data_IF_467713705525
#
_entry.id   IF_467713705525
#
_cell.length_a   1.000
_cell.length_b   1.000
_cell.length_c   1.000
_cell.angle_alpha   90.00
_cell.angle_beta   90.00
_cell.angle_gamma   90.00
#
_symmetry.space_group_name_H-M   'P 1'
#
loop_
_entity.id
_entity.type
_entity.pdbx_description
1 polymer ?
#
# COMPACT_ATOMS: atom_id res chain seq x y z
N UNK A 1 -50.63 11.19 1.25
CA UNK A 1 -49.21 10.59 1.36
C UNK A 1 -48.95 11.86 2.10
N UNK A 2 -48.45 12.16 3.30
CA UNK A 2 -48.05 13.42 3.89
C UNK A 2 -46.52 13.53 3.49
N UNK A 3 -45.62 14.40 2.70
CA UNK A 3 -44.16 14.22 2.69
C UNK A 3 -43.77 14.80 3.95
N UNK A 4 -42.70 14.36 4.04
CA UNK A 4 -41.69 14.63 5.76
C UNK A 4 -41.11 16.12 5.40
N UNK A 5 -41.84 16.92 6.21
CA UNK A 5 -41.25 18.38 6.10
C UNK A 5 -39.82 18.09 6.75
N UNK A 6 -39.53 18.89 5.37
CA UNK A 6 -37.95 19.39 5.76
C UNK A 6 -37.61 20.33 7.19
N UNK A 7 -36.76 19.38 8.16
CA UNK A 7 -36.28 19.89 9.27
C UNK A 7 -35.21 20.69 9.10
N UNK A 8 -35.67 22.11 9.29
CA UNK A 8 -34.37 23.28 9.36
C UNK A 8 -33.68 23.31 9.77
N UNK A 9 -32.02 23.02 9.50
CA UNK A 9 -31.06 22.73 10.57
C UNK A 9 -30.85 24.23 11.26
N UNK A 10 -30.26 24.20 12.15
CA UNK A 10 -30.33 24.79 13.26
C UNK A 10 -29.06 26.09 12.78
N UNK A 11 -29.79 27.23 13.02
CA UNK A 11 -28.64 28.38 12.60
C UNK A 11 -27.32 27.90 13.31
N UNK A 12 -26.17 28.32 12.06
CA UNK A 12 -25.48 27.98 12.21
C UNK A 12 -24.74 26.36 11.81
N UNK A 13 -25.45 25.67 11.16
CA UNK A 13 -24.96 24.02 10.93
C UNK A 13 -23.76 24.47 9.55
N UNK A 14 -22.60 24.02 9.09
CA UNK A 14 -21.63 23.70 8.42
C UNK A 14 -21.97 22.65 7.27
N UNK A 15 -22.25 23.86 6.38
CA UNK A 15 -22.68 22.77 4.88
C UNK A 15 -21.95 21.35 4.93
N UNK A 16 -22.31 20.54 4.47
CA UNK A 16 -21.78 19.41 3.96
C UNK A 16 -20.29 19.00 3.59
N UNK A 17 -19.86 20.62 2.66
CA UNK A 17 -18.61 20.61 1.76
C UNK A 17 -17.37 20.80 2.41
N UNK A 18 -18.13 22.20 3.70
CA UNK A 18 -17.48 22.72 4.73
C UNK A 18 -16.79 21.70 5.95
N UNK A 19 -17.57 21.16 6.37
CA UNK A 19 -17.45 19.87 7.04
C UNK A 19 -16.48 18.87 6.41
N UNK A 20 -16.67 18.67 5.42
CA UNK A 20 -15.30 17.43 4.29
C UNK A 20 -14.26 18.29 4.52
N UNK A 21 -14.19 19.99 3.56
CA UNK A 21 -13.04 20.32 3.76
C UNK A 21 -12.08 20.16 5.39
N UNK A 22 -13.02 20.52 6.62
CA UNK A 22 -12.57 20.83 8.02
C UNK A 22 -11.97 19.19 8.31
N UNK A 23 -12.64 18.33 7.62
CA UNK A 23 -12.10 17.00 8.11
C UNK A 23 -10.65 16.40 7.31
N UNK A 24 -10.86 17.04 5.96
CA UNK A 24 -9.71 16.50 5.46
C UNK A 24 -8.46 17.32 5.64
N UNK A 25 -8.47 18.79 6.23
CA UNK A 25 -7.60 19.82 6.69
C UNK A 25 -7.22 18.84 8.54
N UNK A 26 -8.11 18.30 8.93
CA UNK A 26 -8.06 17.47 10.34
C UNK A 26 -6.83 16.15 9.87
N UNK A 27 -7.51 15.57 9.24
CA UNK A 27 -6.20 14.66 8.52
C UNK A 27 -5.18 14.69 8.40
N UNK A 28 -4.78 15.71 7.48
CA UNK A 28 -3.63 16.05 7.02
C UNK A 28 -2.56 16.95 7.98
N UNK A 29 -3.36 17.62 8.66
CA UNK A 29 -2.42 18.34 9.26
C UNK A 29 -2.46 17.71 11.28
N UNK A 30 -3.67 17.42 11.76
CA UNK A 30 -3.21 16.97 12.85
C UNK A 30 -3.53 15.71 12.85
N UNK A 31 -3.34 14.30 12.32
CA UNK A 31 -3.56 13.45 12.13
C UNK A 31 -2.40 12.91 11.69
N UNK A 32 -1.43 14.14 10.49
CA UNK A 32 -0.49 13.84 9.90
C UNK A 32 -0.67 12.16 8.93
N UNK A 33 -1.85 11.95 8.10
CA UNK A 33 -1.85 10.95 7.42
C UNK A 33 -1.43 11.51 5.77
N UNK A 34 -1.17 10.20 5.49
CA UNK A 34 -0.36 10.59 3.71
C UNK A 34 -1.30 11.31 3.24
N UNK A 35 -0.83 11.74 2.31
CA UNK A 35 -2.10 12.60 0.74
C UNK A 35 -2.02 11.69 0.01
N UNK A 36 -1.62 10.28 0.08
CA UNK A 36 -2.70 9.10 -0.94
C UNK A 36 -3.78 9.07 -0.34
N UNK A 37 -3.95 8.57 1.48
CA UNK A 37 -4.92 8.82 2.50
C UNK A 37 -5.96 9.85 2.25
N UNK A 38 -5.36 11.00 2.38
CA UNK A 38 -6.40 12.11 2.50
C UNK A 38 -6.66 12.47 1.22
N UNK A 39 -6.44 12.29 -0.13
CA UNK A 39 -7.04 12.37 -1.03
C UNK A 39 -7.94 10.87 -1.45
N UNK A 40 -7.70 9.78 -0.92
CA UNK A 40 -8.90 9.24 -1.34
C UNK A 40 -9.95 9.30 -0.07
N UNK A 41 -9.78 9.53 1.18
CA UNK A 41 -11.05 9.67 1.74
C UNK A 41 -12.08 11.22 1.34
N UNK A 42 -11.22 12.18 0.96
CA UNK A 42 -11.81 13.28 -0.08
C UNK A 42 -12.56 12.57 -1.28
N UNK A 43 -12.30 12.10 -2.05
CA UNK A 43 -12.68 11.39 -3.17
C UNK A 43 -13.77 10.38 -2.96
N UNK A 44 -13.78 9.37 -1.82
CA UNK A 44 -14.89 8.94 -1.37
C UNK A 44 -15.98 9.37 -0.25
N UNK A 45 -16.22 10.72 0.25
CA UNK A 45 -16.85 11.63 0.78
C UNK A 45 -17.94 12.47 -0.13
N UNK A 46 -16.69 12.75 -1.47
CA UNK A 46 -17.62 13.70 -2.74
C UNK A 46 -17.94 12.86 -3.35
N UNK A 47 -17.81 10.99 -3.56
CA UNK A 47 -18.46 10.36 -3.84
C UNK A 47 -19.67 9.78 -3.12
N UNK A 48 -19.88 10.27 -1.88
CA UNK A 48 -21.22 9.45 -0.94
C UNK A 48 -21.78 11.19 -1.01
N UNK A 49 -21.66 12.11 -1.20
CA UNK A 49 -21.93 13.41 -1.02
C UNK A 49 -23.04 13.24 -2.28
N UNK A 50 -22.26 13.22 -3.81
CA UNK A 50 -22.77 13.15 -5.04
C UNK A 50 -24.07 11.95 -4.82
N UNK A 51 -23.97 10.65 -4.52
CA UNK A 51 -25.33 9.59 -3.88
C UNK A 51 -26.22 10.54 -3.31
N UNK A 52 -25.72 11.48 -2.24
CA UNK A 52 -27.25 12.08 -1.33
C UNK A 52 -27.64 12.86 -2.21
N UNK A 53 -27.13 13.84 -2.91
CA UNK A 53 -27.63 15.30 -3.56
C UNK A 53 -28.71 14.28 -4.84
N UNK A 54 -27.99 12.76 -5.14
CA UNK A 54 -29.21 12.29 -6.52
C UNK A 54 -30.28 11.42 -5.77
N UNK A 55 -30.40 11.03 -4.36
CA UNK A 55 -31.24 10.33 -4.36
C UNK A 55 -32.10 11.05 -2.90
N UNK A 56 -31.99 12.02 -2.86
CA UNK A 56 -31.91 12.80 -1.15
C UNK A 56 -32.09 14.19 -1.40
N UNK A 57 -33.01 14.55 -2.02
CA UNK A 57 -32.94 15.96 -2.39
C UNK A 57 -32.93 16.63 -1.20
N UNK A 58 -32.38 17.93 -0.95
CA UNK A 58 -32.68 18.39 0.63
C UNK A 58 -31.48 18.05 1.87
N UNK A 59 -30.91 16.63 1.61
CA UNK A 59 -30.06 16.51 2.68
C UNK A 59 -28.02 17.45 2.07
N UNK A 60 -28.50 18.35 2.52
CA UNK A 60 -27.24 19.39 1.71
C UNK A 60 -26.55 19.41 3.00
N UNK A 61 -27.04 19.24 4.13
CA UNK A 61 -26.04 19.02 5.21
C UNK A 61 -25.70 17.66 6.23
N UNK A 62 -24.63 17.91 7.08
CA UNK A 62 -24.26 16.71 7.30
C UNK A 62 -25.22 16.05 8.48
N UNK A 63 -25.50 16.66 9.31
CA UNK A 63 -26.46 16.26 10.41
C UNK A 63 -27.77 15.54 9.56
N UNK A 64 -28.45 15.78 8.69
CA UNK A 64 -29.57 15.63 8.10
C UNK A 64 -29.49 14.17 7.11
N UNK A 65 -28.27 13.70 6.95
CA UNK A 65 -27.41 12.36 7.00
C UNK A 65 -28.49 11.00 7.70
N UNK A 66 -29.10 9.99 7.73
CA UNK A 66 -29.28 9.32 8.67
C UNK A 66 -28.78 7.47 8.62
N UNK A 67 -28.73 6.99 9.02
CA UNK A 67 -28.48 5.58 8.69
C UNK A 67 -28.71 4.81 7.90
N UNK A 68 -30.28 4.71 7.16
CA UNK A 68 -30.69 4.15 6.29
C UNK A 68 -29.94 5.08 4.71
N UNK A 69 -30.03 5.94 4.92
CA UNK A 69 -29.18 6.65 3.73
C UNK A 69 -27.68 5.96 3.53
N UNK A 70 -27.06 5.83 3.99
CA UNK A 70 -25.78 5.07 4.33
C UNK A 70 -25.18 4.03 3.63
N UNK A 71 -26.98 2.91 4.46
CA UNK A 71 -27.04 1.77 4.06
C UNK A 71 -27.36 1.37 2.44
N UNK A 72 -27.90 2.19 1.97
CA UNK A 72 -28.58 2.59 0.86
C UNK A 72 -27.45 2.86 -0.48
N UNK A 73 -26.26 3.74 0.44
CA UNK A 73 -24.83 3.71 -0.45
C UNK A 73 -24.07 2.68 -0.22
N UNK A 74 -24.07 1.63 0.44
CA UNK A 74 -23.34 0.73 0.59
C UNK A 74 -23.76 -0.22 -0.42
N UNK A 75 -25.60 -0.27 -0.35
CA UNK A 75 -26.30 -1.58 -1.59
C UNK A 75 -25.33 -0.44 -3.17
N UNK A 76 -25.65 0.59 -3.30
CA UNK A 76 -25.52 1.15 -4.47
C UNK A 76 -24.10 0.94 -4.91
N UNK A 77 -22.94 0.48 -3.99
CA UNK A 77 -21.60 0.25 -4.44
C UNK A 77 -21.62 -1.81 -4.56
N UNK A 78 -22.38 -2.33 -4.93
CA UNK A 78 -22.89 -3.63 -5.44
C UNK A 78 -22.00 -3.81 -6.58
N UNK A 79 -20.85 -4.83 -6.97
CA UNK A 79 -20.01 -5.31 -7.75
C UNK A 79 -18.64 -4.70 -7.53
N UNK A 80 -18.58 -3.32 -6.64
CA UNK A 80 -17.08 -2.76 -6.41
C UNK A 80 -16.49 -4.17 -5.84
N UNK A 81 -15.17 -4.10 -5.39
CA UNK A 81 -14.33 -4.98 -4.37
C UNK A 81 -14.51 -4.37 -3.59
N UNK A 82 -14.31 -5.85 -2.55
CA UNK A 82 -14.75 -5.65 -1.01
C UNK A 82 -13.89 -4.43 -0.06
N UNK A 83 -12.42 -4.61 -0.79
CA UNK A 83 -11.66 -3.47 0.07
C UNK A 83 -12.39 -2.15 -0.62
N UNK A 84 -12.76 -2.16 -1.28
CA UNK A 84 -12.93 -0.39 -2.14
C UNK A 84 -14.60 -0.15 -1.16
N UNK A 85 -15.03 -0.59 -1.15
CA UNK A 85 -16.59 -0.85 -0.08
C UNK A 85 -15.78 -0.15 1.11
N UNK A 86 -15.33 -1.27 1.23
CA UNK A 86 -14.68 -0.98 2.99
C UNK A 86 -14.31 0.16 3.50
N UNK A 87 -13.11 0.74 2.47
CA UNK A 87 -12.36 2.24 2.13
C UNK A 87 -13.48 3.09 2.73
N UNK A 88 -13.98 3.14 1.58
CA UNK A 88 -15.42 3.74 1.15
C UNK A 88 -16.43 4.01 2.44
N UNK A 89 -16.45 3.07 3.19
CA UNK A 89 -17.39 3.41 4.07
C UNK A 89 -17.03 3.55 5.61
N UNK A 90 -15.62 3.08 6.16
CA UNK A 90 -14.59 3.67 6.64
C UNK A 90 -14.54 4.98 6.74
N UNK A 91 -14.16 5.46 5.67
CA UNK A 91 -13.62 7.06 5.27
C UNK A 91 -15.42 8.03 5.44
N UNK A 92 -16.30 7.11 5.31
CA UNK A 92 -17.59 7.50 5.97
C UNK A 92 -17.81 7.89 8.04
N UNK A 93 -17.37 6.77 8.43
CA UNK A 93 -17.38 6.47 9.82
C UNK A 93 -16.67 7.45 10.70
N UNK A 94 -15.15 7.47 9.61
CA UNK A 94 -14.26 8.41 10.31
C UNK A 94 -14.52 9.56 10.23
N UNK A 95 -15.33 10.34 9.27
CA UNK A 95 -16.27 11.79 8.84
C UNK A 95 -16.88 11.96 9.95
N UNK A 96 -17.87 10.92 10.50
CA UNK A 96 -18.84 11.27 11.34
C UNK A 96 -18.38 11.06 12.69
N UNK A 97 -16.95 10.13 12.74
CA UNK A 97 -16.40 10.40 14.17
C UNK A 97 -15.99 11.32 14.25
N UNK A 98 -15.10 12.45 13.66
CA UNK A 98 -14.67 13.84 13.38
C UNK A 98 -15.66 15.01 13.70
N UNK A 99 -16.80 14.81 13.44
CA UNK A 99 -18.05 15.30 13.24
C UNK A 99 -18.23 15.45 15.46
N UNK A 100 -18.26 14.11 15.94
CA UNK A 100 -18.67 13.65 17.04
C UNK A 100 -17.97 14.07 17.92
N UNK A 101 -16.46 14.33 17.57
CA UNK A 101 -15.45 14.73 18.40
C UNK A 101 -15.05 16.22 18.64
N UNK A 102 -15.73 16.74 17.45
CA UNK A 102 -15.55 18.22 17.24
C UNK A 102 -16.93 19.07 17.74
N UNK A 103 -17.97 17.99 18.35
CA UNK A 103 -19.29 18.85 18.60
C UNK A 103 -20.23 19.40 17.44
N UNK A 104 -19.84 18.37 16.69
CA UNK A 104 -20.99 19.05 14.75
C UNK A 104 -21.58 18.56 14.56
N UNK A 105 -21.87 17.33 15.30
CA UNK A 105 -22.69 16.18 15.15
C UNK A 105 -23.05 15.02 16.26
N UNK A 106 -24.37 15.04 16.63
CA UNK A 106 -24.66 13.76 17.76
C UNK A 106 -24.67 12.73 17.87
N UNK A 107 -24.61 12.18 15.92
CA UNK A 107 -24.88 10.82 16.15
C UNK A 107 -24.10 10.60 14.58
N UNK A 108 -23.13 9.31 14.91
CA UNK A 108 -22.64 8.85 13.43
C UNK A 108 -23.42 7.70 12.84
N UNK A 109 -24.17 7.64 11.79
CA UNK A 109 -24.80 7.20 11.10
C UNK A 109 -24.58 5.72 10.37
N UNK A 110 -22.89 6.03 10.20
CA UNK A 110 -22.25 4.59 9.48
C UNK A 110 -21.61 3.85 10.88
N UNK A 111 -21.96 4.25 12.35
CA UNK A 111 -21.40 3.02 13.49
C UNK A 111 -21.66 1.32 13.77
N UNK A 112 -21.12 0.92 13.99
CA UNK A 112 -21.63 -0.15 13.49
C UNK A 112 -22.15 -1.27 12.47
N UNK A 113 -21.80 -0.31 10.92
CA UNK A 113 -22.00 -0.92 9.58
C UNK A 113 -21.17 -2.04 9.67
N UNK A 114 -21.97 -3.02 9.26
CA UNK A 114 -21.32 -4.65 8.57
C UNK A 114 -20.30 -3.88 7.50
N UNK A 115 -18.87 -4.28 7.94
CA UNK A 115 -18.05 -4.04 6.48
C UNK A 115 -18.39 -5.59 5.85
N UNK A 116 -17.74 -5.24 4.35
CA UNK A 116 -17.41 -6.65 3.64
C UNK A 116 -16.57 -7.08 4.09
N UNK A 117 -17.02 -8.66 4.60
CA UNK A 117 -15.36 -9.43 4.43
C UNK A 117 -14.84 -9.70 3.43
N UNK A 118 -13.39 -9.19 3.56
CA UNK A 118 -12.42 -9.69 2.74
C UNK A 118 -11.95 -10.78 2.40
N UNK A 119 -11.89 -11.84 1.96
CA UNK A 119 -11.03 -13.17 2.05
C UNK A 119 -9.50 -12.57 2.12
N UNK A 120 -8.65 -12.71 3.36
CA UNK A 120 -7.31 -13.51 3.17
C UNK A 120 -7.16 -13.95 2.14
N UNK A 121 -6.90 -13.53 0.63
CA UNK A 121 -5.85 -13.98 0.02
C UNK A 121 -4.37 -13.68 -0.32
N UNK A 122 -3.56 -14.00 0.69
CA UNK A 122 -2.48 -14.53 0.71
C UNK A 122 -1.77 -14.36 -0.62
N UNK A 123 -1.23 -12.89 -0.85
CA UNK A 123 -0.58 -12.56 -2.33
C UNK A 123 0.35 -13.83 -2.45
N UNK A 124 0.27 -14.95 -3.44
CA UNK A 124 1.24 -15.86 -4.13
C UNK A 124 2.57 -15.24 -4.26
N UNK A 125 3.73 -15.44 -3.51
CA UNK A 125 4.57 -14.74 -4.41
C UNK A 125 5.61 -15.76 -5.05
N UNK A 126 6.43 -14.61 -5.86
CA UNK A 126 7.19 -15.41 -7.24
C UNK A 126 8.26 -16.68 -6.78
N UNK A 127 7.98 -17.85 -7.97
CA UNK A 127 8.91 -18.67 -7.52
C UNK A 127 10.65 -18.22 -7.97
N UNK A 128 11.23 -18.94 -7.71
CA UNK A 128 12.82 -18.32 -8.27
C UNK A 128 12.39 -18.26 -10.05
N UNK A 129 11.93 -19.41 -10.89
CA UNK A 129 11.93 -19.38 -11.84
C UNK A 129 11.30 -17.68 -12.22
N UNK A 130 10.01 -17.98 -11.94
CA UNK A 130 9.58 -16.41 -12.60
C UNK A 130 10.41 -15.69 -12.20
N UNK A 131 11.03 -15.25 -10.42
CA UNK A 131 11.45 -14.21 -10.59
C UNK A 131 13.10 -14.23 -11.52
N UNK A 132 13.53 -15.27 -11.61
CA UNK A 132 14.68 -15.33 -13.06
C UNK A 132 13.86 -14.45 -14.09
N UNK A 133 12.73 -15.26 -14.91
CA UNK A 133 12.32 -15.21 -16.22
C UNK A 133 11.94 -13.38 -16.02
N UNK A 134 11.76 -12.93 -15.27
CA UNK A 134 11.09 -11.48 -14.89
C UNK A 134 12.59 -10.63 -15.22
N UNK A 135 13.37 -11.17 -14.72
CA UNK A 135 14.85 -10.02 -14.51
C UNK A 135 15.36 -10.41 -16.34
N UNK A 136 15.01 -11.20 -16.91
CA UNK A 136 15.65 -11.87 -18.07
C UNK A 136 14.77 -10.90 -19.16
N UNK A 137 14.00 -10.90 -18.90
CA UNK A 137 12.90 -9.65 -19.98
C UNK A 137 12.94 -8.37 -19.59
N UNK A 138 13.83 -8.23 -18.16
CA UNK A 138 14.00 -6.53 -18.02
C UNK A 138 15.44 -6.38 -19.18
N UNK A 139 14.65 -6.26 -20.23
CA UNK A 139 16.01 -5.93 -21.76
C UNK A 139 16.70 -4.86 -21.73
N UNK A 140 16.40 -3.49 -20.68
CA UNK A 140 16.76 -2.33 -20.79
C UNK A 140 17.50 -2.24 -19.52
N UNK A 141 19.08 -1.61 -19.35
CA UNK A 141 19.63 -1.06 -17.98
C UNK A 141 18.99 -0.71 -16.57
N UNK A 142 17.76 0.08 -17.47
CA UNK A 142 16.93 0.68 -16.38
C UNK A 142 15.88 0.07 -16.18
N UNK A 143 14.93 -0.80 -16.79
CA UNK A 143 14.04 -1.69 -16.68
C UNK A 143 15.23 -3.32 -15.76
N UNK A 144 16.34 -3.33 -15.70
CA UNK A 144 16.98 -4.32 -14.62
C UNK A 144 17.51 -3.52 -13.08
N UNK A 145 17.67 -2.23 -13.41
CA UNK A 145 17.85 -1.66 -12.07
C UNK A 145 16.93 -1.84 -11.44
N UNK A 146 15.85 -1.42 -12.00
CA UNK A 146 14.35 -1.13 -10.93
C UNK A 146 13.97 -2.36 -10.74
N UNK A 147 13.89 -3.54 -10.97
CA UNK A 147 13.04 -4.75 -10.72
C UNK A 147 14.12 -5.00 -9.86
N UNK A 148 15.80 -5.13 -10.18
CA UNK A 148 16.57 -5.62 -9.14
C UNK A 148 16.06 -5.45 -7.82
N UNK A 149 16.00 -4.18 -7.58
CA UNK A 149 15.60 -2.86 -6.30
C UNK A 149 14.75 -3.85 -6.19
N UNK A 150 13.51 -3.70 -6.81
CA UNK A 150 11.77 -4.33 -6.31
C UNK A 150 12.25 -5.45 -5.70
N UNK A 151 12.99 -6.78 -6.17
CA UNK A 151 13.02 -7.77 -5.85
C UNK A 151 14.32 -8.11 -4.68
N UNK A 152 15.39 -7.68 -5.08
CA UNK A 152 16.45 -7.86 -3.89
C UNK A 152 16.64 -6.90 -2.62
N UNK A 153 15.79 -5.78 -3.11
CA UNK A 153 15.86 -4.64 -1.87
C UNK A 153 14.67 -4.55 -0.96
N UNK A 154 13.08 -5.16 -1.72
CA UNK A 154 12.04 -5.38 -1.03
C UNK A 154 11.46 -3.92 -0.96
N UNK A 155 11.83 -2.69 -1.06
CA UNK A 155 11.38 -1.99 -1.43
C UNK A 155 9.82 -1.81 -1.54
N UNK A 156 9.11 -0.27 -1.40
CA UNK A 156 7.48 0.03 -2.20
C UNK A 156 8.14 1.00 -3.21
N UNK A 157 7.07 1.20 -4.07
CA UNK A 157 7.12 2.25 -5.34
C UNK A 157 7.27 3.34 -5.21
N UNK A 158 7.10 4.19 -3.72
CA UNK A 158 7.10 5.09 -3.47
C UNK A 158 8.93 5.28 -3.05
N UNK A 159 9.09 4.83 -2.38
CA UNK A 159 10.52 4.47 -2.04
C UNK A 159 11.68 4.60 -3.23
N UNK A 160 11.42 3.18 -4.28
CA UNK A 160 11.90 3.05 -5.47
C UNK A 160 12.09 4.43 -6.17
N UNK A 161 10.78 5.48 -6.25
CA UNK A 161 10.67 6.69 -6.94
C UNK A 161 11.43 7.85 -6.28
N UNK A 162 11.56 7.89 -4.92
CA UNK A 162 12.63 8.71 -4.37
C UNK A 162 13.83 8.41 -3.99
N UNK A 163 14.38 6.97 -4.22
CA UNK A 163 16.23 6.88 -4.25
C UNK A 163 16.50 8.84 -4.91
N UNK A 164 17.58 8.62 -4.32
CA UNK A 164 18.73 9.69 -4.89
C UNK A 164 19.71 8.94 -5.25
N UNK A 165 20.93 9.73 -6.22
CA UNK A 165 22.60 9.03 -6.21
C UNK A 165 23.28 9.07 -4.78
N UNK A 166 22.74 9.98 -3.92
CA UNK A 166 23.50 10.35 -2.35
C UNK A 166 23.31 8.69 -2.01
N UNK A 167 21.92 8.10 -1.90
CA UNK A 167 21.19 7.09 -1.22
C UNK A 167 22.08 5.91 -1.41
N UNK A 168 22.86 5.86 -2.63
CA UNK A 168 23.33 4.53 -2.96
C UNK A 168 24.87 3.99 -2.83
N UNK A 169 25.35 3.96 -1.90
CA UNK A 169 26.75 2.85 -1.65
C UNK A 169 26.91 2.08 -2.76
N UNK A 170 27.66 2.12 -3.56
CA UNK A 170 27.97 0.71 -4.86
C UNK A 170 29.32 -0.22 -4.45
N UNK A 171 30.02 0.59 -3.60
CA UNK A 171 31.35 0.82 -2.57
C UNK A 171 31.12 -0.53 -1.80
N UNK A 172 30.04 -0.12 -0.93
CA UNK A 172 29.95 -1.04 0.18
C UNK A 172 28.73 -2.16 -0.20
N UNK A 173 28.35 -1.87 -1.21
CA UNK A 173 26.75 -2.64 -1.62
C UNK A 173 25.53 -2.34 -0.65
N UNK A 174 25.31 -0.91 -0.70
CA UNK A 174 24.36 -0.37 0.87
C UNK A 174 23.27 0.68 -0.04
N UNK A 175 21.96 0.35 0.08
CA UNK A 175 20.90 1.65 0.16
C UNK A 175 20.19 2.41 0.99
N UNK A 176 20.31 3.41 1.48
CA UNK A 176 19.41 4.12 1.87
C UNK A 176 18.29 4.50 1.53
N UNK A 177 17.57 3.67 2.46
CA UNK A 177 15.68 3.67 2.15
C UNK A 177 14.93 4.90 3.03
N UNK A 178 14.64 6.40 2.38
CA UNK A 178 13.86 6.86 3.18
C UNK A 178 12.23 6.78 3.58
N UNK A 179 11.87 6.86 4.39
CA UNK A 179 10.22 5.87 4.84
C UNK A 179 9.27 7.09 5.07
N UNK A 180 8.28 6.83 5.38
CA UNK A 180 7.55 7.69 5.91
C UNK A 180 7.68 8.18 7.48
N UNK A 181 7.28 9.40 7.88
CA UNK A 181 7.91 9.83 8.70
C UNK A 181 9.37 9.96 9.51
N UNK A 182 9.40 10.61 8.26
CA UNK A 182 11.33 10.66 8.67
C UNK A 182 12.18 9.05 9.01
N UNK A 183 11.64 8.20 9.31
CA UNK A 183 12.39 7.02 9.55
C UNK A 183 12.93 6.38 8.05
N UNK A 184 14.19 6.16 8.38
CA UNK A 184 15.34 5.98 7.37
C UNK A 184 16.10 4.18 8.05
N UNK A 185 16.18 3.36 6.88
CA UNK A 185 16.97 2.16 7.35
C UNK A 185 17.89 1.91 6.08
N UNK A 186 19.25 1.04 6.48
CA UNK A 186 19.93 0.99 5.42
C UNK A 186 19.51 -0.56 5.00
N UNK A 187 19.58 -1.04 3.71
CA UNK A 187 19.27 -2.14 3.23
C UNK A 187 20.42 -2.46 2.53
N UNK A 188 20.80 -3.63 2.47
CA UNK A 188 22.51 -4.41 2.40
C UNK A 188 21.48 -4.55 0.42
N UNK A 189 22.57 -4.36 -0.28
CA UNK A 189 22.68 -4.53 -1.93
C UNK A 189 23.09 -5.92 -2.16
N UNK A 190 22.47 -6.94 -2.90
CA UNK A 190 23.01 -7.98 -3.85
C UNK A 190 23.78 -7.78 -4.90
N UNK A 191 25.29 -8.46 -5.25
CA UNK A 191 26.12 -7.91 -6.13
C UNK A 191 24.78 -8.42 -7.78
N UNK A 192 23.96 -8.55 -7.78
CA UNK A 192 23.08 -8.59 -8.90
C UNK A 192 22.88 -6.98 -8.84
N UNK A 193 21.96 -6.93 -7.54
CA UNK A 193 21.47 -5.65 -7.84
C UNK A 193 22.21 -4.16 -7.88
N UNK A 194 23.89 -4.10 -7.50
CA UNK A 194 24.62 -3.35 -7.77
C UNK A 194 25.15 -3.51 -9.25
N UNK A 195 25.47 -4.38 -9.52
CA UNK A 195 25.94 -4.64 -11.04
C UNK A 195 24.74 -3.66 -11.91
N UNK A 196 23.27 -4.13 -11.92
CA UNK A 196 22.56 -3.53 -12.47
C UNK A 196 22.50 -1.74 -12.62
N UNK A 197 22.94 -1.19 -11.42
CA UNK A 197 22.79 -0.08 -11.14
C UNK A 197 24.00 0.31 -11.72
N UNK A 198 24.98 -0.09 -11.64
CA UNK A 198 26.40 0.31 -12.57
C UNK A 198 25.77 0.27 -13.87
N UNK A 199 25.39 -0.81 -14.68
CA UNK A 199 25.16 -1.00 -16.12
C UNK A 199 24.23 0.52 -16.27
N UNK A 200 23.26 0.90 -15.66
CA UNK A 200 22.28 2.04 -15.59
C UNK A 200 23.06 3.23 -15.45
N UNK A 201 24.05 3.52 -14.37
CA UNK A 201 24.21 4.98 -14.19
C UNK A 201 24.65 5.90 -15.53
N UNK A 202 25.63 4.99 -16.45
CA UNK A 202 26.13 5.66 -17.60
C UNK A 202 25.22 5.67 -18.56
N UNK A 203 23.77 4.96 -18.31
CA UNK A 203 22.61 5.09 -19.50
C UNK A 203 21.77 6.10 -18.58
N UNK A 204 21.85 6.77 -17.81
CA UNK A 204 21.01 7.59 -16.72
C UNK A 204 21.23 9.28 -17.61
N UNK A 205 19.59 9.42 -17.90
CA UNK A 205 19.39 10.79 -18.42
C UNK A 205 20.32 11.90 -17.70
N UNK A 206 21.47 12.78 -18.86
CA UNK A 206 21.80 14.28 -18.13
C UNK A 206 21.03 15.05 -17.42
N UNK A 207 21.01 15.21 -16.28
CA UNK A 207 19.87 16.41 -15.92
C UNK A 207 20.36 16.62 -14.35
N UNK A 208 19.94 18.00 -13.94
CA UNK A 208 19.96 18.22 -12.43
C UNK A 208 19.88 17.94 -11.34
N UNK A 209 18.44 16.83 -11.99
CA UNK A 209 18.08 15.85 -10.60
C UNK A 209 18.84 14.88 -9.83
N UNK A 210 18.96 14.74 -8.84
CA UNK A 210 19.56 13.98 -7.55
C UNK A 210 19.01 12.84 -7.77
N UNK A 211 17.43 12.50 -8.12
CA UNK A 211 17.12 10.77 -8.27
C UNK A 211 17.66 10.12 -9.49
N UNK A 212 17.92 8.97 -8.45
CA UNK A 212 18.68 7.98 -9.11
C UNK A 212 18.17 7.53 -10.99
N UNK A 213 16.40 7.76 -10.32
CA UNK A 213 15.53 7.45 -11.62
C UNK A 213 14.87 8.47 -11.91
N UNK A 214 15.46 8.81 -13.37
CA UNK A 214 14.71 10.14 -14.13
C UNK A 214 13.62 9.28 -15.09
N UNK A 215 12.59 10.49 -15.95
CA UNK A 215 12.13 9.95 -17.08
C UNK A 215 13.27 10.66 -18.29
N UNK A 216 13.61 9.76 -18.79
CA UNK A 216 13.77 9.94 -20.49
C UNK A 216 13.84 11.37 -21.00
N UNK A 217 12.54 12.12 -20.74
CA UNK A 217 11.85 13.36 -21.55
C UNK A 217 11.71 13.62 -20.35
N UNK A 218 13.02 15.05 -20.43
CA UNK A 218 12.67 15.83 -19.50
C UNK A 218 13.45 15.72 -18.40
N UNK A 219 14.16 14.88 -17.91
CA UNK A 219 14.69 14.30 -16.70
C UNK A 219 14.37 14.44 -15.36
N UNK A 220 13.05 14.31 -15.49
CA UNK A 220 12.48 14.86 -14.52
C UNK A 220 12.61 13.55 -13.56
N UNK A 221 12.03 13.24 -12.06
CA UNK A 221 11.76 12.06 -11.21
C UNK A 221 10.60 11.42 -11.54
N UNK A 222 10.97 10.43 -11.52
CA UNK A 222 9.57 9.32 -12.06
C UNK A 222 8.57 9.58 -11.29
N UNK A 223 7.43 9.09 -11.09
CA UNK A 223 6.23 9.21 -10.79
C UNK A 223 6.35 7.49 -10.21
N UNK A 224 5.34 7.30 -9.22
CA UNK A 224 5.47 5.90 -8.87
C UNK A 224 4.18 4.71 -10.04
N UNK A 225 3.54 6.05 -10.87
CA UNK A 225 2.90 5.54 -11.93
C UNK A 225 3.75 4.82 -13.48
N UNK A 226 4.81 5.15 -13.47
CA UNK A 226 5.81 4.93 -14.58
C UNK A 226 6.18 3.74 -14.13
N UNK A 227 6.40 3.31 -12.78
CA UNK A 227 7.42 2.02 -12.50
C UNK A 227 6.27 1.15 -12.41
N UNK A 228 4.98 1.09 -12.20
CA UNK A 228 3.63 0.62 -12.51
C UNK A 228 3.88 -0.12 -14.21
N UNK A 229 3.40 0.66 -14.68
CA UNK A 229 3.68 1.13 -16.57
C UNK A 229 5.02 0.51 -16.98
N UNK A 230 6.11 0.43 -16.39
CA UNK A 230 7.68 -0.23 -16.64
C UNK A 230 7.36 -2.04 -16.28
N UNK A 231 6.88 -2.10 -14.99
CA UNK A 231 6.27 -3.40 -14.60
C UNK A 231 5.57 -4.19 -15.66
N UNK A 232 5.01 -3.51 -15.50
CA UNK A 232 3.34 -4.00 -16.79
C UNK A 232 4.03 -4.42 -18.13
N UNK A 233 5.18 -3.97 -18.60
CA UNK A 233 5.53 -4.00 -19.77
C UNK A 233 6.45 -5.36 -19.97
N UNK A 234 7.47 -5.26 -18.65
CA UNK A 234 8.58 -6.14 -18.45
C UNK A 234 7.58 -7.53 -17.92
N UNK A 235 6.31 -7.76 -17.58
CA UNK A 235 5.79 -8.97 -17.22
C UNK A 235 4.93 -9.33 -18.56
N UNK A 236 4.72 -8.54 -19.56
CA UNK A 236 4.33 -8.42 -21.27
C UNK A 236 5.39 -9.41 -21.53
N UNK A 237 6.29 -8.98 -21.56
CA UNK A 237 7.74 -9.35 -22.32
C UNK A 237 8.20 -10.92 -21.09
N UNK A 238 7.48 -10.77 -19.94
CA UNK A 238 8.04 -12.10 -19.79
C UNK A 238 6.47 -13.80 -19.62
N UNK A 239 5.66 -12.83 -20.31
CA UNK A 239 4.44 -13.80 -20.32
C UNK A 239 4.08 -13.85 -19.22
N UNK A 240 3.94 -13.13 -18.59
CA UNK A 240 3.25 -13.16 -17.04
C UNK A 240 2.61 -12.66 -16.59
N UNK A 241 2.16 -10.93 -17.27
CA UNK A 241 0.93 -10.02 -17.49
C UNK A 241 -0.32 -10.36 -16.43
N UNK A 242 -1.04 -11.61 -16.77
CA UNK A 242 -2.56 -11.88 -16.39
C UNK A 242 -2.45 -12.35 -14.88
N UNK A 243 -0.65 -12.60 -14.08
CA UNK A 243 -1.01 -13.01 -12.83
C UNK A 243 -0.48 -12.57 -11.81
N UNK A 244 -1.49 -10.60 -12.32
CA UNK A 244 -1.10 -9.61 -11.21
C UNK A 244 -0.25 -9.24 -10.50
N UNK A 245 0.86 -9.34 -10.83
CA UNK A 245 2.23 -8.99 -10.17
C UNK A 245 2.09 -7.46 -10.19
N UNK A 246 2.61 -6.89 -8.83
CA UNK A 246 2.93 -5.37 -8.56
C UNK A 246 4.02 -5.17 -7.94
N UNK A 247 4.31 -4.20 -7.85
CA UNK A 247 5.25 -3.82 -7.23
C UNK A 247 5.57 -4.36 -5.96
N UNK A 248 4.25 -4.26 -4.35
CA UNK A 248 3.48 -4.67 -3.96
C UNK A 248 4.20 -6.37 -3.51
N UNK A 249 3.73 -7.14 -4.88
CA UNK A 249 3.50 -8.30 -4.50
C UNK A 249 5.48 -8.72 -5.02
N UNK A 250 6.04 -8.17 -5.78
CA UNK A 250 8.10 -8.08 -5.73
C UNK A 250 8.21 -8.16 -4.15
N UNK A 251 7.84 -6.81 -3.47
CA UNK A 251 8.07 -6.83 -1.80
C UNK A 251 7.74 -7.84 -1.19
N UNK A 252 6.47 -8.71 -1.28
CA UNK A 252 6.29 -9.78 -0.84
C UNK A 252 7.13 -10.96 -1.13
N UNK A 253 7.54 -11.09 -2.34
CA UNK A 253 8.23 -12.21 -2.64
C UNK A 253 9.47 -12.00 -1.90
N UNK A 254 10.34 -11.02 -1.95
CA UNK A 254 11.13 -10.90 -1.27
C UNK A 254 10.94 -10.95 0.47
N UNK A 255 10.22 -10.89 1.20
CA UNK A 255 9.98 -10.90 2.55
C UNK A 255 9.75 -12.12 2.86
N UNK A 256 9.10 -13.26 1.64
CA UNK A 256 8.81 -14.87 2.02
C UNK A 256 9.90 -15.30 1.38
N UNK A 257 10.78 -15.12 0.35
CA UNK A 257 11.94 -15.91 0.35
C UNK A 257 12.97 -15.62 1.41
N UNK A 258 13.35 -14.44 1.68
CA UNK A 258 14.04 -14.45 3.25
C UNK A 258 13.50 -15.34 4.43
N UNK A 259 12.49 -15.73 4.61
CA UNK A 259 12.01 -16.07 5.57
C UNK A 259 11.74 -17.57 5.75
N UNK A 260 12.02 -17.90 4.09
CA UNK A 260 11.40 -19.66 3.44
C UNK A 260 13.56 -19.87 3.94
N UNK A 261 14.03 -19.00 3.39
CA UNK A 261 15.51 -19.09 3.62
C UNK A 261 16.10 -19.11 5.17
N UNK A 262 15.18 -19.12 5.84
CA UNK A 262 15.88 -19.04 7.62
C UNK A 262 16.47 -17.84 7.81
N UNK A 263 15.99 -16.37 7.15
CA UNK A 263 16.50 -15.23 7.88
C UNK A 263 14.61 -15.03 9.06
N UNK A 264 16.02 -14.56 9.84
CA UNK A 264 14.80 -14.31 11.31
C UNK A 264 13.59 -13.20 10.92
N UNK A 265 12.42 -13.24 11.30
CA UNK A 265 11.01 -12.32 11.05
C UNK A 265 11.24 -10.49 11.50
N UNK A 266 12.02 -10.52 12.40
CA UNK A 266 12.58 -9.46 12.74
C UNK A 266 13.25 -8.52 12.14
N UNK A 267 14.26 -9.04 11.08
CA UNK A 267 15.63 -8.95 10.77
C UNK A 267 14.61 -8.64 9.17
N UNK A 268 13.98 -9.11 8.80
CA UNK A 268 12.86 -8.92 7.66
C UNK A 268 12.14 -8.16 7.69
N UNK A 269 12.09 -7.80 9.40
CA UNK A 269 10.92 -6.30 9.65
C UNK A 269 11.57 -4.96 9.09
N UNK A 270 13.06 -5.23 9.91
CA UNK A 270 14.04 -4.24 9.83
C UNK A 270 14.25 -3.36 8.59
N UNK A 271 14.63 -4.18 7.84
CA UNK A 271 14.83 -4.55 6.14
C UNK A 271 13.46 -4.07 5.62
N UNK A 272 12.26 -4.24 5.85
CA UNK A 272 11.19 -3.72 5.49
C UNK A 272 10.84 -2.41 5.56
N UNK A 273 11.12 -2.00 6.81
CA UNK A 273 10.74 -0.88 7.41
C UNK A 273 9.42 -1.24 7.95
N UNK A 274 9.06 -2.08 8.23
CA UNK A 274 7.53 -2.14 9.13
C UNK A 274 7.97 -1.66 10.41
N UNK A 275 6.72 -0.76 10.63
CA UNK A 275 6.11 -0.08 11.96
C UNK A 275 5.43 -1.12 13.24
N UNK A 276 4.66 -2.00 12.34
CA UNK A 276 4.21 -2.76 12.59
C UNK A 276 3.88 -4.42 12.75
N UNK A 277 4.30 -5.49 13.92
CA UNK A 277 4.25 -6.63 13.79
C UNK A 277 2.92 -6.97 12.91
N UNK A 278 1.86 -6.72 13.15
CA UNK A 278 0.95 -7.54 12.18
C UNK A 278 1.26 -7.77 10.52
N UNK A 279 1.71 -6.53 10.31
CA UNK A 279 1.93 -7.09 8.22
C UNK A 279 2.96 -7.40 8.24
N UNK A 280 4.15 -7.99 8.93
CA UNK A 280 5.00 -8.94 8.62
C UNK A 280 4.61 -10.50 9.35
N UNK A 281 3.26 -10.46 10.29
CA UNK A 281 3.30 -11.73 10.63
C UNK A 281 1.84 -12.56 9.62
N UNK A 282 1.97 -11.66 8.76
CA UNK A 282 1.38 -12.39 7.17
C UNK A 282 1.99 -13.31 6.77
N UNK A 283 3.57 -13.31 6.73
CA UNK A 283 4.69 -14.44 6.03
C UNK A 283 4.83 -15.55 6.90
N UNK A 284 4.43 -15.50 8.23
CA UNK A 284 4.57 -16.64 9.32
C UNK A 284 3.93 -17.52 8.76
N UNK A 285 2.21 -17.62 8.34
CA UNK A 285 1.61 -18.50 8.07
C UNK A 285 1.72 -19.62 7.13
N UNK A 286 2.52 -19.40 6.30
CA UNK A 286 2.85 -20.17 5.03
C UNK A 286 3.15 -21.19 4.57
N UNK A 287 3.52 -21.52 6.12
CA UNK A 287 4.50 -22.88 5.59
C UNK A 287 4.89 -23.64 6.76
N UNK A 288 4.28 -25.35 6.46
CA UNK A 288 3.84 -25.97 7.42
C UNK A 288 5.23 -26.59 7.75
N UNK A 289 6.66 -26.80 6.35
CA UNK A 289 7.62 -27.41 6.28
C UNK A 289 8.60 -26.59 7.38
N UNK A 290 8.19 -25.30 7.38
CA UNK A 290 9.58 -24.45 8.18
C UNK A 290 9.26 -24.69 9.58
N UNK A 291 7.54 -24.75 10.15
CA UNK A 291 7.30 -25.19 11.33
C UNK A 291 7.85 -26.53 11.97
N UNK A 292 8.11 -27.31 10.67
CA UNK A 292 8.39 -28.80 11.11
C UNK A 292 9.94 -29.14 11.04
N UNK A 293 10.36 -27.92 10.71
CA UNK A 293 11.88 -27.67 10.15
C UNK A 293 12.34 -27.07 11.80
N UNK A 294 11.35 -26.34 12.77
CA UNK A 294 11.87 -25.24 14.02
C UNK A 294 11.75 -26.49 14.71
N UNK A 295 10.10 -27.47 14.79
CA UNK A 295 9.90 -28.85 15.59
C UNK A 295 11.40 -29.61 15.75
N UNK A 296 11.86 -30.21 14.69
CA UNK A 296 13.06 -30.96 14.34
C UNK A 296 14.34 -30.48 14.93
N UNK A 297 14.87 -28.87 15.17
CA UNK A 297 15.71 -28.32 15.66
C UNK A 297 15.32 -28.68 17.12
N UNK A 298 14.49 -28.31 17.57
CA UNK A 298 13.98 -28.50 18.88
C UNK A 298 13.99 -29.66 19.38
N UNK A 299 13.81 -30.47 18.59
CA UNK A 299 13.79 -32.24 19.04
C UNK A 299 15.62 -32.95 18.87
N UNK A 300 16.04 -32.33 17.62
CA UNK A 300 17.73 -32.23 18.24
C UNK A 300 18.12 -31.71 18.97
N UNK A 301 17.71 -30.66 19.57
CA UNK A 301 18.21 -29.62 20.95
C UNK A 301 18.26 -30.56 22.21
N UNK A 302 16.90 -31.34 22.11
CA UNK A 302 16.61 -32.03 23.62
C UNK A 302 17.08 -33.73 23.69
N UNK A 303 17.78 -33.91 22.47
CA UNK A 303 18.85 -35.27 22.24
C UNK A 303 17.73 -35.87 22.28
N UNK A 304 16.69 -35.83 21.23
CA UNK A 304 15.83 -36.61 21.06
C UNK A 304 16.48 -37.53 19.36
N UNK A 305 16.73 -38.48 19.10
CA UNK A 305 17.56 -39.36 17.92
C UNK A 305 16.16 -39.41 16.55
N UNK A 306 16.05 -39.27 16.02
CA UNK A 306 15.08 -39.77 14.89
C UNK A 306 15.04 -41.01 14.96
N UNK A 307 13.94 -41.52 15.01
CA UNK A 307 13.49 -43.02 14.39
C UNK A 307 13.89 -43.57 13.05
N UNK A 308 15.10 -44.24 13.23
CA UNK A 308 15.61 -44.45 12.24
C UNK A 308 14.24 -45.53 11.39
N UNK A 309 14.15 -45.19 10.03
CA UNK A 309 13.43 -46.27 9.24
C UNK A 309 14.39 -47.67 8.22
#
# INVERSE_FOLDING_TARGET
>A
MSTPSAVQPPAGSMGFVEAVAAFIDYLSVYRGYSIHTVKAYARDLREFRRFLSERYPGADHHDQVQRPMVVQFALSLRGQAPLTVRRKLTAIASFYRFLLDTGRATLNPARGLPLPKVAQCFPTCLTAEQARALLEAAHTPWHRAMIGLLLFAGLRRSELAGITLEDVDLDHGQLLVRGKEAKQRVVPLTPLAVHAIREYLPCRPSTDSNHLFVSRIGGRPIAGRVINRMLKRVLEDADMDEQGITPHRLRHTFATHLIRNGVDVRTVQELLGHADLQTTARYLHSDTRTKQAAVGKLAAAFGGAAPSQ
#
